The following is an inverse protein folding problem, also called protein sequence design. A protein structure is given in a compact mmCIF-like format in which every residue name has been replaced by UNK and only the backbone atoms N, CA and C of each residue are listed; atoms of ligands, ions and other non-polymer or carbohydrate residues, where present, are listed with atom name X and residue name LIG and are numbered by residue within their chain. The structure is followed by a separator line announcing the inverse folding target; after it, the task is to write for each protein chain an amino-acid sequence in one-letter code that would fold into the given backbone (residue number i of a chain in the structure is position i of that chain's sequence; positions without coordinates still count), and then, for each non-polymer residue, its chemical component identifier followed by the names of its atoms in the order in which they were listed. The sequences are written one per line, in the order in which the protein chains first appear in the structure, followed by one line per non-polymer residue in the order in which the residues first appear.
data_IF_463107061113
#
_entry.id   IF_463107061113
#
_cell.length_a   1.000
_cell.length_b   1.000
_cell.length_c   1.000
_cell.angle_alpha   90.00
_cell.angle_beta   90.00
_cell.angle_gamma   90.00
#
_symmetry.space_group_name_H-M   'P 1'
#
loop_
_entity.id
_entity.type
_entity.pdbx_description
1 polymer ?
#
# COMPACT_ATOMS: atom_id res chain seq x y z
N UNK A 1 18.03 -19.45 -8.89
CA UNK A 1 17.18 -19.71 -7.65
C UNK A 1 15.82 -18.33 -7.58
N UNK A 2 15.13 -19.12 -6.72
CA UNK A 2 13.86 -17.97 -6.18
C UNK A 2 14.40 -17.10 -5.67
N UNK A 3 13.81 -15.62 -6.01
CA UNK A 3 14.55 -14.40 -5.54
C UNK A 3 13.48 -14.42 -4.14
N UNK A 4 14.13 -14.31 -3.50
CA UNK A 4 13.53 -14.68 -1.77
C UNK A 4 13.11 -12.94 -1.38
N UNK A 5 12.10 -12.62 -1.86
CA UNK A 5 11.58 -11.39 -1.89
C UNK A 5 11.41 -10.88 -0.41
N UNK A 6 11.24 -9.91 0.72
CA UNK A 6 11.33 -9.85 1.59
C UNK A 6 9.40 -9.42 1.82
N UNK A 7 9.15 -10.08 2.44
CA UNK A 7 7.13 -9.77 2.23
C UNK A 7 6.55 -10.07 4.62
N UNK A 8 5.96 -9.15 4.58
CA UNK A 8 5.49 -8.96 6.00
C UNK A 8 4.13 -9.60 5.90
N UNK A 9 3.81 -9.91 7.33
CA UNK A 9 2.45 -10.68 7.02
C UNK A 9 1.64 -9.66 8.02
N UNK A 10 0.57 -9.27 7.57
CA UNK A 10 -0.29 -8.00 8.61
C UNK A 10 -0.78 -8.00 10.00
N UNK A 11 0.30 -6.71 11.03
CA UNK A 11 -0.52 -7.08 12.21
C UNK A 11 -1.49 -5.84 12.45
N UNK A 12 -2.40 -5.82 13.30
CA UNK A 12 -3.50 -5.13 13.37
C UNK A 12 -3.24 -4.29 11.98
N UNK A 13 -3.82 -2.69 12.09
CA UNK A 13 -3.79 -1.83 10.72
C UNK A 13 -2.59 -1.09 10.75
N UNK A 14 -1.18 -1.93 10.35
CA UNK A 14 -0.18 -1.14 9.83
C UNK A 14 0.14 -1.89 8.43
N UNK A 15 -0.73 -1.85 8.29
CA UNK A 15 -0.65 -2.16 6.50
C UNK A 15 -0.01 -1.14 5.34
N UNK A 16 0.16 -0.07 6.16
CA UNK A 16 0.90 1.07 5.30
C UNK A 16 2.59 0.74 5.49
N UNK A 17 2.91 0.20 7.01
CA UNK A 17 4.45 -0.17 7.20
C UNK A 17 4.80 -1.40 6.44
N UNK A 18 4.01 -2.41 6.34
CA UNK A 18 4.31 -3.54 5.56
C UNK A 18 4.35 -3.55 3.79
N UNK A 19 3.33 -2.53 3.33
CA UNK A 19 3.25 -1.69 2.08
C UNK A 19 4.55 -1.15 1.85
N UNK A 20 5.38 -0.22 2.76
CA UNK A 20 6.17 0.30 2.30
C UNK A 20 7.60 -0.70 2.75
N UNK A 21 7.41 -1.32 3.44
CA UNK A 21 8.68 -2.20 3.54
C UNK A 21 8.78 -3.44 2.13
N UNK A 22 7.72 -3.89 2.18
CA UNK A 22 7.52 -4.77 0.56
C UNK A 22 8.14 -3.72 -0.16
N UNK A 23 7.21 -3.06 -0.56
CA UNK A 23 8.19 -1.53 -1.77
C UNK A 23 10.04 -1.80 -1.77
N UNK A 24 10.55 -1.60 -0.39
CA UNK A 24 11.90 -1.26 -0.53
C UNK A 24 12.30 -2.51 -0.66
N UNK A 25 11.67 -3.28 -0.11
CA UNK A 25 12.58 -5.30 -0.09
C UNK A 25 13.11 -5.19 1.39
N UNK A 26 12.69 -4.14 2.29
CA UNK A 26 13.56 -4.79 3.56
C UNK A 26 12.88 -4.30 4.93
N UNK A 27 13.28 -4.58 5.90
CA UNK A 27 12.38 -3.44 7.00
C UNK A 27 13.47 -2.42 7.02
N UNK A 28 12.45 -1.22 6.59
CA UNK A 28 12.82 0.24 6.85
C UNK A 28 12.05 0.79 7.63
N UNK A 29 10.56 0.39 7.41
CA UNK A 29 9.89 1.59 8.74
C UNK A 29 8.91 0.40 9.74
N UNK A 30 8.58 0.63 10.93
CA UNK A 30 8.51 0.66 11.57
C UNK A 30 7.22 1.59 12.14
N UNK A 31 6.03 1.07 13.16
CA UNK A 31 5.02 1.89 13.30
C UNK A 31 5.21 3.01 14.76
N UNK A 32 6.09 2.94 14.84
CA UNK A 32 6.98 4.53 15.85
C UNK A 32 7.47 5.31 14.38
N UNK A 33 8.34 4.67 13.49
CA UNK A 33 8.40 5.69 12.32
C UNK A 33 7.80 6.37 11.56
N UNK A 34 6.54 5.81 11.30
CA UNK A 34 5.03 6.56 10.80
C UNK A 34 4.56 7.27 11.88
N UNK A 35 4.31 6.56 13.05
CA UNK A 35 3.48 7.60 14.20
C UNK A 35 4.96 8.94 14.17
N UNK A 36 5.88 9.12 13.92
CA UNK A 36 6.75 10.43 13.90
C UNK A 36 6.41 10.75 13.08
N UNK A 37 6.26 10.15 11.17
CA UNK A 37 5.73 11.07 10.09
C UNK A 37 4.24 12.65 10.67
N UNK A 38 3.09 11.57 11.68
CA UNK A 38 2.15 11.82 11.84
C UNK A 38 2.17 13.06 12.73
N UNK A 39 3.30 12.91 13.56
CA UNK A 39 3.36 14.50 14.36
C UNK A 39 4.14 15.28 13.65
N UNK A 40 4.96 14.83 12.21
CA UNK A 40 5.15 15.58 12.00
C UNK A 40 4.55 16.75 11.11
N UNK A 41 3.37 15.95 10.58
CA UNK A 41 2.38 16.60 9.65
C UNK A 41 1.56 17.42 10.52
N UNK A 42 1.38 16.96 11.96
CA UNK A 42 0.37 17.98 12.99
C UNK A 42 0.68 17.96 14.04
N UNK A 43 0.95 19.34 14.78
CA UNK A 43 1.53 20.04 15.59
C UNK A 43 0.59 19.18 16.84
N UNK A 44 -0.04 19.28 16.62
CA UNK A 44 -1.62 18.69 18.03
C UNK A 44 -1.10 17.29 18.30
N UNK A 45 -0.47 16.51 19.28
CA UNK A 45 -0.32 15.66 19.44
C UNK A 45 -1.40 14.56 19.88
N UNK A 46 -2.60 15.18 20.35
CA UNK A 46 -3.48 14.71 21.16
C UNK A 46 -4.73 14.26 20.03
N UNK A 47 -4.82 14.57 19.05
CA UNK A 47 -5.47 14.75 17.97
C UNK A 47 -5.14 14.61 16.92
N UNK A 48 -5.07 13.75 16.27
CA UNK A 48 -3.70 13.44 14.78
C UNK A 48 -4.95 12.64 13.84
N UNK A 49 -5.75 13.26 12.91
CA UNK A 49 -6.51 13.05 11.70
C UNK A 49 -5.78 11.87 11.00
N UNK A 50 -4.41 11.60 11.24
CA UNK A 50 -3.56 11.13 9.93
C UNK A 50 -3.41 9.60 10.59
N UNK A 51 -4.04 9.11 11.98
CA UNK A 51 -3.98 7.89 12.27
C UNK A 51 -5.05 7.62 13.45
N UNK A 52 -5.69 6.41 13.42
CA UNK A 52 -6.48 6.05 14.87
C UNK A 52 -6.01 6.31 15.94
N UNK A 53 -6.80 6.75 16.60
CA UNK A 53 -6.53 7.20 18.27
C UNK A 53 -5.78 6.52 18.90
N UNK A 54 -6.03 5.43 19.21
CA UNK A 54 -4.96 4.37 20.03
C UNK A 54 -3.69 3.67 19.41
N UNK A 55 -3.21 4.66 18.67
CA UNK A 55 -2.20 3.91 18.22
C UNK A 55 -2.32 2.26 17.35
N UNK A 56 -2.96 2.07 16.68
CA UNK A 56 -3.48 0.64 16.03
C UNK A 56 -3.12 0.52 14.57
N UNK A 57 -2.70 1.86 13.96
CA UNK A 57 -2.18 1.77 12.61
C UNK A 57 -3.25 2.83 11.79
N UNK A 58 -3.58 2.56 10.67
CA UNK A 58 -4.56 2.84 9.90
C UNK A 58 -4.01 4.84 9.38
N UNK A 59 -2.59 4.51 8.93
CA UNK A 59 -2.13 5.43 8.15
C UNK A 59 -2.47 5.87 6.97
N UNK A 60 -2.73 7.43 6.80
CA UNK A 60 -3.20 7.95 5.45
C UNK A 60 -2.65 8.45 4.36
N UNK A 61 -2.27 8.47 3.15
CA UNK A 61 -1.66 8.95 2.37
C UNK A 61 -0.78 9.67 2.25
N UNK A 62 -0.59 10.69 3.27
CA UNK A 62 0.06 12.32 3.39
C UNK A 62 1.58 11.44 4.55
N UNK A 63 1.14 10.77 4.77
CA UNK A 63 2.28 9.79 5.91
C UNK A 63 2.70 8.87 4.98
N UNK A 64 2.33 7.90 3.95
CA UNK A 64 2.68 7.60 2.90
C UNK A 64 3.87 8.45 1.93
N UNK A 65 3.12 9.59 1.42
CA UNK A 65 3.85 10.67 0.85
C UNK A 65 4.91 10.88 1.39
N UNK A 66 5.27 11.03 2.71
CA UNK A 66 6.42 11.71 3.30
C UNK A 66 7.41 10.95 3.65
N UNK A 67 6.84 9.25 3.59
CA UNK A 67 7.72 8.32 3.58
C UNK A 67 8.44 8.00 2.44
N UNK A 68 8.06 7.97 1.62
CA UNK A 68 7.97 8.04 0.46
C UNK A 68 9.34 8.67 -0.03
N UNK A 69 9.16 10.09 0.04
CA UNK A 69 10.09 10.88 -0.18
C UNK A 69 11.21 11.44 0.60
N UNK A 70 11.25 10.77 2.32
CA UNK A 70 12.21 10.30 2.93
C UNK A 70 13.38 9.02 2.63
N UNK A 71 12.61 8.76 1.23
CA UNK A 71 13.56 7.59 0.81
C UNK A 71 13.84 7.69 -0.76
N UNK A 72 13.73 9.19 -0.96
CA UNK A 72 14.29 9.86 -2.42
C UNK A 72 13.51 9.22 -3.45
N UNK A 73 11.95 8.62 -3.07
CA UNK A 73 11.16 8.04 -4.46
C UNK A 73 9.99 8.74 -4.89
N UNK A 74 9.89 8.91 -6.14
CA UNK A 74 8.79 9.70 -6.88
C UNK A 74 7.69 8.96 -7.07
N UNK A 75 6.85 9.48 -6.70
CA UNK A 75 5.06 8.69 -6.59
C UNK A 75 4.25 9.27 -7.83
N UNK A 76 3.27 9.00 -8.72
CA UNK A 76 2.96 9.65 -9.60
C UNK A 76 1.60 8.74 -9.11
N UNK A 77 0.59 9.65 -9.31
CA UNK A 77 -1.50 9.65 -8.78
C UNK A 77 -1.87 9.35 -9.99
N UNK A 78 -2.71 8.25 -10.32
CA UNK A 78 -3.04 7.18 -11.52
C UNK A 78 -4.69 7.74 -11.05
N UNK A 79 -5.08 8.35 -12.26
CA UNK A 79 -6.14 8.63 -12.56
C UNK A 79 -7.41 7.47 -12.60
N UNK A 80 -8.00 6.83 -11.51
CA UNK A 80 -8.31 5.73 -12.10
C UNK A 80 -9.61 5.48 -13.22
N UNK A 81 -10.40 6.93 -13.59
CA UNK A 81 -11.34 6.96 -14.77
C UNK A 81 -10.54 7.02 -15.68
N UNK A 82 -9.11 6.41 -16.27
CA UNK A 82 -8.32 6.18 -17.19
C UNK A 82 -7.96 4.96 -17.53
N UNK A 83 -7.91 4.34 -18.68
CA UNK A 83 -7.93 3.06 -18.87
C UNK A 83 -6.20 2.52 -18.20
N UNK A 84 -5.87 1.60 -17.58
CA UNK A 84 -4.58 1.18 -16.90
C UNK A 84 -3.53 0.81 -18.18
N UNK A 85 -3.93 0.66 -19.41
CA UNK A 85 -3.36 0.83 -20.61
C UNK A 85 -2.08 1.89 -20.68
N UNK A 86 -2.82 3.41 -20.36
CA UNK A 86 -1.77 4.62 -20.57
C UNK A 86 -0.84 4.53 -19.24
N UNK A 87 -0.61 3.23 -18.41
CA UNK A 87 0.74 3.11 -17.56
C UNK A 87 1.50 2.80 -18.40
N UNK A 88 2.81 3.71 -18.50
CA UNK A 88 4.09 3.19 -19.10
C UNK A 88 4.57 1.62 -18.07
N UNK A 89 4.10 0.57 -18.49
CA UNK A 89 4.62 -0.66 -17.00
C UNK A 89 6.30 -0.78 -16.83
N UNK A 90 7.12 -0.29 -18.06
CA UNK A 90 8.22 -0.41 -18.25
C UNK A 90 8.57 0.40 -17.22
N UNK A 91 8.45 1.76 -16.80
CA UNK A 91 8.95 2.76 -16.32
C UNK A 91 8.56 3.01 -14.85
N UNK A 92 7.60 1.83 -13.94
CA UNK A 92 7.27 1.23 -13.29
C UNK A 92 7.44 0.80 -12.29
N UNK A 93 8.46 1.09 -10.89
CA UNK A 93 9.10 -0.10 -10.29
C UNK A 93 7.75 -0.97 -9.38
N UNK A 94 7.14 -0.08 -9.19
CA UNK A 94 5.85 -0.36 -7.78
C UNK A 94 4.49 0.29 -8.53
N UNK A 95 3.56 -0.25 -8.05
CA UNK A 95 2.37 0.16 -7.92
C UNK A 95 1.80 -0.08 -6.40
N UNK A 96 1.22 0.76 -5.48
CA UNK A 96 0.88 1.24 -4.63
C UNK A 96 -0.94 1.49 -4.55
N UNK A 97 -1.92 0.26 -4.12
CA UNK A 97 -3.03 0.15 -3.82
C UNK A 97 -3.92 0.68 -2.34
N UNK A 98 -4.84 1.36 -2.55
CA UNK A 98 -5.47 1.81 -1.59
C UNK A 98 -6.82 1.09 -1.59
N UNK A 99 -7.38 0.08 -1.06
CA UNK A 99 -8.72 -0.69 -1.45
C UNK A 99 -9.66 -0.70 -0.12
N UNK A 100 -10.71 -1.01 -0.48
CA UNK A 100 -11.51 -1.60 0.96
C UNK A 100 -11.55 -2.65 1.49
N UNK A 101 -11.19 -2.60 2.92
CA UNK A 101 -10.65 -3.59 3.65
C UNK A 101 -11.96 -4.31 4.09
N UNK A 102 -12.39 -5.17 2.87
CA UNK A 102 -13.74 -5.71 3.24
C UNK A 102 -13.56 -7.18 3.49
N UNK A 103 -12.61 -7.57 4.38
CA UNK A 103 -12.00 -9.02 4.12
C UNK A 103 -12.13 -9.31 5.66
N UNK A 104 -12.64 -8.00 7.05
CA UNK A 104 -12.73 -8.10 8.47
C UNK A 104 -13.79 -7.64 8.42
N UNK A 105 -14.86 -8.86 9.06
CA UNK A 105 -16.01 -8.07 9.58
C UNK A 105 -16.05 -7.45 10.78
N UNK A 106 -16.76 -5.93 11.21
CA UNK A 106 -15.99 -5.49 11.89
C UNK A 106 -14.71 -4.10 11.76
N UNK A 107 -13.96 -4.22 11.42
CA UNK A 107 -13.07 -3.19 10.38
C UNK A 107 -13.25 -2.29 9.35
N UNK A 108 -14.14 -1.88 9.20
CA UNK A 108 -14.55 -1.02 7.92
C UNK A 108 -13.27 0.05 8.21
N UNK A 109 -13.08 0.05 7.05
CA UNK A 109 -11.84 0.91 6.42
C UNK A 109 -10.99 0.77 4.95
N UNK A 110 -9.77 1.28 4.60
CA UNK A 110 -8.87 0.59 3.45
C UNK A 110 -7.70 0.38 3.74
N UNK A 111 -6.99 -0.78 2.94
CA UNK A 111 -5.85 -1.23 2.89
C UNK A 111 -5.12 -0.73 2.24
N UNK A 112 -3.69 -0.51 2.57
CA UNK A 112 -2.49 -0.69 1.92
C UNK A 112 -2.24 -1.76 1.41
N UNK A 113 -1.52 -1.81 0.49
CA UNK A 113 -0.61 -2.86 -0.23
C UNK A 113 0.06 -2.70 -1.34
N UNK A 114 1.25 -2.96 -1.56
CA UNK A 114 2.05 -2.90 -3.10
C UNK A 114 2.03 -3.95 -3.60
N UNK A 115 2.25 -4.01 -4.85
CA UNK A 115 2.42 -4.67 -6.27
C UNK A 115 3.49 -4.51 -7.24
N UNK A 116 4.68 -5.09 -6.79
CA UNK A 116 6.39 -4.97 -6.99
C UNK A 116 6.43 -5.45 -8.09
N UNK A 117 7.12 -4.91 -9.20
CA UNK A 117 8.05 -5.53 -10.38
C UNK A 117 9.26 -5.71 -9.88
N UNK A 118 9.45 -7.18 -9.97
CA UNK A 118 10.91 -8.00 -9.74
C UNK A 118 12.25 -7.82 -10.75
N UNK A 119 13.16 -7.98 -10.69
CA UNK A 119 13.94 -7.55 -12.07
C UNK A 119 13.79 -8.25 -13.22
N UNK A 120 12.92 -9.74 -13.33
CA UNK A 120 13.10 -10.43 -14.34
C UNK A 120 11.63 -9.77 -15.07
N UNK A 121 10.96 -8.86 -14.49
CA UNK A 121 9.70 -8.07 -15.35
C UNK A 121 8.38 -8.66 -14.51
N UNK A 122 8.79 -9.48 -14.01
CA UNK A 122 6.94 -9.79 -13.34
C UNK A 122 6.46 -8.73 -12.50
N UNK A 123 5.20 -8.81 -12.45
CA UNK A 123 4.41 -8.24 -10.95
C UNK A 123 4.32 -9.29 -9.79
N UNK A 124 4.38 -8.94 -8.61
CA UNK A 124 4.20 -9.93 -7.51
C UNK A 124 3.35 -9.16 -6.69
N UNK A 125 2.19 -9.59 -6.22
CA UNK A 125 1.19 -8.75 -5.17
C UNK A 125 1.89 -9.04 -3.80
N UNK A 126 2.31 -8.12 -3.05
CA UNK A 126 3.01 -8.30 -1.88
C UNK A 126 2.01 -7.93 -0.73
N UNK A 127 0.34 -8.07 -0.76
CA UNK A 127 -0.14 -7.94 0.01
C UNK A 127 -0.23 -8.45 1.54
N UNK A 128 0.27 -8.31 2.37
CA UNK A 128 0.43 -7.99 3.76
C UNK A 128 -0.83 -9.52 4.40
N UNK A 129 -2.02 -9.36 3.59
CA UNK A 129 -2.64 -10.48 4.40
C UNK A 129 -2.57 -12.00 3.31
N UNK A 130 -1.97 -11.97 2.41
CA UNK A 130 -1.34 -13.12 1.98
C UNK A 130 -0.35 -13.96 2.68
N UNK A 131 -0.27 -15.08 2.44
CA UNK A 131 0.84 -15.81 3.68
C UNK A 131 1.87 -15.90 2.63
N UNK A 132 2.28 -15.61 1.45
CA UNK A 132 3.43 -15.32 0.55
C UNK A 132 3.06 -14.40 -1.00
N UNK A 133 4.00 -13.52 -1.12
CA UNK A 133 4.01 -13.06 -2.34
C UNK A 133 3.56 -13.69 -3.55
N UNK A 134 2.52 -13.42 -4.21
CA UNK A 134 1.91 -13.82 -5.39
C UNK A 134 1.96 -13.11 -6.71
N UNK A 135 1.94 -14.06 -7.54
CA UNK A 135 2.79 -13.43 -8.93
C UNK A 135 1.09 -12.93 -9.49
N UNK A 136 1.51 -12.27 -10.20
CA UNK A 136 0.00 -11.14 -10.52
C UNK A 136 0.43 -11.58 -12.30
N UNK A 137 -0.41 -12.38 -13.19
CA UNK A 137 -0.70 -13.35 -14.11
C UNK A 137 -0.64 -11.72 -15.47
N UNK A 138 -1.31 -10.32 -15.08
CA UNK A 138 -1.47 -9.40 -15.75
C UNK A 138 -2.10 -8.29 -14.67
N UNK A 139 -1.27 -7.94 -14.76
CA UNK A 139 -1.41 -6.04 -13.81
C UNK A 139 -2.70 -4.98 -14.35
N UNK A 140 -2.52 -5.07 -15.71
CA UNK A 140 -3.91 -4.15 -16.34
C UNK A 140 -5.10 -5.22 -15.67
N UNK A 141 -5.61 -5.99 -16.19
CA UNK A 141 -6.57 -6.85 -15.61
C UNK A 141 -6.89 -6.99 -14.00
N UNK A 142 -5.70 -7.36 -13.27
CA UNK A 142 -5.40 -7.13 -11.60
C UNK A 142 -6.13 -6.07 -11.03
N UNK A 143 -5.56 -4.69 -11.54
CA UNK A 143 -5.76 -3.64 -11.50
C UNK A 143 -7.36 -3.18 -11.80
N UNK A 144 -8.03 -3.35 -12.64
CA UNK A 144 -8.89 -3.38 -13.17
C UNK A 144 -10.40 -3.72 -12.35
N UNK A 145 -9.81 -5.17 -11.82
CA UNK A 145 -10.79 -6.15 -10.93
C UNK A 145 -10.61 -5.12 -9.38
N UNK A 146 -10.13 -4.39 -9.24
CA UNK A 146 -9.43 -3.91 -8.12
C UNK A 146 -10.58 -2.41 -7.63
N UNK A 147 -10.78 -1.68 -9.14
CA UNK A 147 -11.44 -0.99 -9.07
C UNK A 147 -12.98 -0.77 -9.89
N UNK A 148 -13.47 -2.02 -10.22
CA UNK A 148 -15.17 -2.35 -9.73
C UNK A 148 -15.22 -3.15 -8.69
N UNK A 149 -14.29 -3.62 -8.13
CA UNK A 149 -14.69 -3.86 -6.50
C UNK A 149 -14.98 -2.58 -5.48
N UNK A 150 -13.97 -1.67 -5.87
CA UNK A 150 -14.30 -0.58 -5.42
C UNK A 150 -15.62 0.34 -5.65
N UNK A 151 -15.79 -0.04 -6.99
CA UNK A 151 -17.35 0.39 -7.49
C UNK A 151 -18.56 -0.47 -6.55
N UNK A 152 -18.82 -1.77 -6.43
CA UNK A 152 -19.48 -2.12 -6.35
C UNK A 152 -19.70 -2.16 -4.86
N UNK A 153 -18.48 -2.04 -3.91
CA UNK A 153 -18.59 -1.56 -2.70
C UNK A 153 -19.24 0.08 -1.89
N UNK A 154 -19.24 0.48 -3.03
CA UNK A 154 -19.70 2.15 -2.85
C UNK A 154 -21.42 2.04 -3.19
N UNK A 155 -22.38 0.94 -3.26
CA UNK A 155 -23.43 0.59 -3.66
C UNK A 155 -24.23 0.01 -2.61
N UNK A 156 -23.85 -0.55 -1.44
CA UNK A 156 -24.48 -1.27 -0.77
C UNK A 156 -24.48 -0.33 0.39
#
# INVERSE_FOLDING_TARGET
MPVELHHERQVKQMCLVHALNSLLQRKEFTSKDLDRICYSLNENRWFNPHKSILGLGNYDVNVLMVALDKCDLHMVWFDSRRPISDINLDAVDAMIFNVPSGRIPCWPGRHWFTVLKVEDGSFMNMDSFLPVPKEVDNICTFTEQLFQNEQKGNID
#
